data_IF_916881527092
#
_entry.id   IF_916881527092
#
_cell.length_a   1.000
_cell.length_b   1.000
_cell.length_c   1.000
_cell.angle_alpha   90.00
_cell.angle_beta   90.00
_cell.angle_gamma   90.00
#
_symmetry.space_group_name_H-M   'P 1'
#
loop_
_entity.id
_entity.type
_entity.pdbx_description
1 polymer ?
#
# COMPACT_ATOMS: atom_id res chain seq x y z
N UNK A 1 19.49 10.35 3.53
CA UNK A 1 18.41 10.47 2.31
C UNK A 1 17.34 11.38 2.39
N UNK A 2 17.31 12.08 1.02
CA UNK A 2 15.97 12.95 0.76
C UNK A 2 15.17 12.14 -0.02
N UNK A 3 13.46 12.28 1.12
CA UNK A 3 12.58 11.46 0.12
C UNK A 3 11.43 12.46 -0.27
N UNK A 4 10.59 12.03 -1.61
CA UNK A 4 9.55 12.79 -2.00
C UNK A 4 8.17 11.50 -1.87
N UNK A 5 7.36 11.98 -1.74
CA UNK A 5 5.92 11.63 -1.85
C UNK A 5 4.99 11.83 -2.70
N UNK A 6 5.00 11.41 -4.15
CA UNK A 6 4.12 11.82 -4.70
C UNK A 6 2.69 11.01 -5.04
N UNK A 7 1.87 11.37 -5.06
CA UNK A 7 0.20 10.80 -5.37
C UNK A 7 -0.65 11.58 -6.63
N UNK A 8 -0.60 10.33 -7.52
CA UNK A 8 -1.30 10.67 -8.73
C UNK A 8 -2.56 10.07 -8.31
N UNK A 9 -3.72 10.73 -9.07
CA UNK A 9 -5.06 10.61 -9.94
C UNK A 9 -5.45 9.86 -10.83
N UNK A 10 -5.96 9.00 -10.86
CA UNK A 10 -6.18 7.94 -12.36
C UNK A 10 -7.93 8.03 -12.70
N UNK A 11 -8.50 8.45 -13.34
CA UNK A 11 -9.78 8.35 -13.74
C UNK A 11 -10.43 8.31 -15.24
N UNK A 12 -11.37 7.27 -15.43
CA UNK A 12 -12.04 8.06 -16.84
C UNK A 12 -13.13 8.60 -16.86
N UNK A 13 -13.40 9.77 -17.76
CA UNK A 13 -13.95 11.16 -18.29
C UNK A 13 -13.65 10.89 -19.63
N UNK A 14 -15.30 11.02 -20.22
CA UNK A 14 -15.83 10.91 -21.69
C UNK A 14 -15.28 9.66 -22.42
N UNK A 15 -15.00 8.78 -22.02
CA UNK A 15 -14.56 7.45 -22.57
C UNK A 15 -12.85 7.24 -22.57
N UNK A 16 -12.18 8.51 -22.26
CA UNK A 16 -10.64 8.43 -21.93
C UNK A 16 -10.08 8.56 -20.42
N UNK A 17 -8.85 7.66 -20.23
CA UNK A 17 -8.29 7.80 -19.06
C UNK A 17 -7.36 9.43 -18.81
N UNK A 18 -7.74 9.77 -17.86
CA UNK A 18 -7.09 10.84 -17.01
C UNK A 18 -6.63 10.83 -15.80
N UNK A 19 -5.23 11.05 -15.96
CA UNK A 19 -4.19 11.30 -15.44
C UNK A 19 -3.68 12.49 -14.56
N UNK A 20 -3.69 12.84 -12.94
CA UNK A 20 -3.59 14.16 -12.84
C UNK A 20 -2.58 13.87 -11.60
N UNK A 21 -1.69 15.06 -11.40
CA UNK A 21 -1.02 14.92 -10.13
C UNK A 21 -1.41 15.39 -9.32
N UNK A 22 -2.00 14.92 -7.74
CA UNK A 22 -2.51 15.83 -6.56
C UNK A 22 -1.32 16.31 -5.82
N UNK A 23 -0.37 15.59 -5.75
CA UNK A 23 0.76 15.83 -4.51
C UNK A 23 2.26 15.58 -4.99
N UNK A 24 3.05 16.55 -5.44
CA UNK A 24 4.18 16.15 -5.19
C UNK A 24 5.57 16.76 -3.72
N UNK A 25 5.60 16.33 -3.47
CA UNK A 25 6.18 17.16 -1.69
C UNK A 25 7.05 16.21 -1.48
N UNK A 26 7.84 17.28 -0.52
CA UNK A 26 9.47 16.39 -0.05
C UNK A 26 9.02 15.77 0.93
N UNK A 27 9.45 14.19 1.63
CA UNK A 27 8.43 13.45 2.31
C UNK A 27 10.30 14.32 3.68
N UNK A 28 9.67 14.43 4.80
CA UNK A 28 10.54 15.03 5.90
C UNK A 28 10.22 14.19 6.95
N UNK A 29 11.15 13.58 7.46
CA UNK A 29 11.10 12.52 8.53
C UNK A 29 11.72 10.88 8.09
N UNK A 30 11.08 10.28 8.65
CA UNK A 30 11.23 8.84 8.44
C UNK A 30 10.36 8.25 7.44
N UNK A 31 9.90 7.64 7.10
CA UNK A 31 9.52 7.15 5.74
C UNK A 31 8.69 5.35 6.34
N UNK A 32 7.98 5.76 7.39
CA UNK A 32 6.88 4.87 8.30
C UNK A 32 5.36 4.53 7.79
N UNK A 33 5.06 3.33 7.99
CA UNK A 33 4.05 3.31 7.14
C UNK A 33 2.92 4.27 8.19
N UNK A 34 2.95 4.61 9.22
CA UNK A 34 1.74 5.73 10.01
C UNK A 34 2.73 7.05 9.10
N UNK A 35 3.71 7.39 9.04
CA UNK A 35 3.97 8.38 8.10
C UNK A 35 3.64 8.94 6.98
N UNK A 36 3.74 7.56 6.52
CA UNK A 36 2.89 7.72 4.78
C UNK A 36 1.76 7.85 4.70
N UNK A 37 0.83 6.81 5.55
CA UNK A 37 -0.56 7.00 6.09
C UNK A 37 -1.35 8.38 5.74
N UNK A 38 -0.30 8.83 6.96
CA UNK A 38 -0.75 10.36 7.29
C UNK A 38 -0.76 11.64 6.51
N UNK A 39 0.29 11.15 5.67
CA UNK A 39 0.54 12.19 4.34
C UNK A 39 -0.35 12.23 3.43
N UNK A 40 -1.05 10.60 3.29
CA UNK A 40 -1.78 10.65 2.16
C UNK A 40 -3.56 10.90 2.79
N UNK A 41 -3.47 10.49 3.99
CA UNK A 41 -4.90 11.02 4.56
C UNK A 41 -4.97 12.56 4.34
N UNK A 42 -3.23 13.43 4.45
CA UNK A 42 -4.06 15.20 4.84
C UNK A 42 -4.05 15.51 3.40
N UNK A 43 -3.77 14.57 2.30
CA UNK A 43 -3.27 15.06 0.78
C UNK A 43 -4.90 14.78 0.57
N UNK A 44 -5.27 13.85 0.83
CA UNK A 44 -7.05 13.08 0.11
C UNK A 44 -7.88 14.07 1.16
N UNK A 45 -7.76 14.16 2.02
CA UNK A 45 -8.76 15.20 3.14
C UNK A 45 -8.96 16.30 2.61
N UNK A 46 -7.28 17.21 1.80
CA UNK A 46 -7.67 18.37 1.63
C UNK A 46 -8.09 18.29 0.00
N UNK A 47 -8.16 17.80 -0.47
CA UNK A 47 -8.58 17.38 -1.68
C UNK A 47 -10.38 17.25 -1.67
N UNK A 48 -10.85 16.71 -0.43
CA UNK A 48 -12.44 16.54 -0.55
C UNK A 48 -12.55 15.03 -1.46
N UNK A 49 -11.38 14.74 -1.91
CA UNK A 49 -11.86 13.08 -2.64
C UNK A 49 -11.60 11.46 -1.84
N UNK A 50 -11.73 11.68 -0.31
CA UNK A 50 -11.48 10.26 0.01
C UNK A 50 -12.29 9.47 -0.45
N UNK A 51 -14.02 9.59 -0.36
CA UNK A 51 -14.61 8.88 -0.62
C UNK A 51 -14.83 8.44 -2.35
N UNK A 52 -14.11 9.11 -2.78
CA UNK A 52 -13.97 8.94 -4.57
C UNK A 52 -12.70 7.76 -4.78
N UNK A 53 -12.17 7.58 -3.65
CA UNK A 53 -10.96 6.46 -4.56
C UNK A 53 -11.15 4.76 -4.01
N UNK A 54 -11.00 4.62 -5.50
CA UNK A 54 -11.87 2.97 -5.31
C UNK A 54 -10.39 2.11 -4.97
N UNK A 55 -9.33 2.47 -5.86
CA UNK A 55 -8.38 1.82 -5.10
C UNK A 55 -6.80 2.23 -5.02
N UNK A 56 -5.95 2.36 -4.27
CA UNK A 56 -4.46 2.71 -4.19
C UNK A 56 -3.52 1.73 -4.97
N UNK A 57 -2.96 2.18 -5.47
CA UNK A 57 -0.89 1.38 -6.28
C UNK A 57 -0.28 2.22 -5.53
N UNK A 58 0.91 1.41 -5.23
CA UNK A 58 2.24 1.87 -4.60
C UNK A 58 2.92 0.48 -4.73
N UNK A 59 4.08 1.02 -4.38
CA UNK A 59 5.83 0.15 -4.34
C UNK A 59 5.65 -1.05 -3.49
N UNK A 60 6.11 -2.43 -3.72
CA UNK A 60 6.00 -3.20 -2.63
C UNK A 60 6.75 -3.40 -1.34
N UNK A 61 7.75 -1.72 -1.36
CA UNK A 61 8.63 -1.74 0.21
C UNK A 61 7.18 -1.68 1.58
N UNK A 62 8.37 -2.31 2.09
CA UNK A 62 7.33 -3.00 3.38
C UNK A 62 6.78 -1.67 4.00
N UNK A 63 7.05 -0.51 4.25
CA UNK A 63 6.49 0.45 4.59
C UNK A 63 5.48 1.05 4.21
N UNK A 64 5.23 0.93 2.52
CA UNK A 64 4.46 0.64 1.46
C UNK A 64 2.90 0.22 1.33
N UNK A 65 3.43 -0.92 1.77
CA UNK A 65 2.41 -2.09 1.86
C UNK A 65 1.22 -1.83 3.13
N UNK A 66 2.42 -2.00 4.16
CA UNK A 66 1.94 -1.42 5.33
C UNK A 66 0.87 -0.32 5.98
N UNK A 67 1.05 0.66 4.69
CA UNK A 67 0.26 2.16 5.09
C UNK A 67 -0.95 1.94 4.65
N UNK A 68 -1.07 0.54 4.06
CA UNK A 68 -2.36 0.52 3.12
C UNK A 68 -3.26 -0.78 3.38
N UNK A 69 -2.69 -1.65 4.29
CA UNK A 69 -3.04 -2.57 4.87
C UNK A 69 -3.83 -2.42 6.33
N UNK A 70 -4.52 -3.73 6.32
CA UNK A 70 -5.93 -3.31 7.88
C UNK A 70 -4.76 -3.78 8.61
N UNK A 71 -4.70 -3.72 10.12
CA UNK A 71 -4.35 -4.48 10.88
C UNK A 71 -4.41 -5.89 11.30
N UNK A 72 -4.14 -6.50 11.35
CA UNK A 72 -4.73 -8.03 11.84
C UNK A 72 -5.26 -8.78 10.37
N UNK A 73 -5.28 -7.79 9.04
CA UNK A 73 -5.89 -8.28 8.22
C UNK A 73 -5.02 -8.40 6.94
N UNK A 74 -3.84 -9.15 6.86
CA UNK A 74 -2.79 -8.83 5.91
C UNK A 74 -3.35 -9.68 4.83
N UNK A 75 -3.77 -8.97 3.37
CA UNK A 75 -4.34 -9.75 2.65
C UNK A 75 -3.82 -10.46 1.71
N UNK A 76 -2.28 -11.05 1.96
CA UNK A 76 -1.66 -11.97 1.56
C UNK A 76 -0.20 -12.63 2.21
N UNK A 77 -0.31 -13.56 3.10
CA UNK A 77 0.11 -14.50 3.54
C UNK A 77 0.84 -15.41 1.88
N UNK A 78 1.81 -14.81 1.34
CA UNK A 78 2.43 -15.26 0.37
C UNK A 78 4.07 -15.96 1.32
N UNK A 79 3.72 -17.01 1.39
CA UNK A 79 4.56 -17.77 2.61
C UNK A 79 6.15 -17.46 1.47
N UNK A 80 7.33 -16.75 2.26
CA UNK A 80 8.27 -16.36 2.23
C UNK A 80 8.79 -16.50 3.98
N UNK A 81 9.14 -17.80 4.14
CA UNK A 81 10.42 -17.81 5.78
C UNK A 81 11.10 -16.81 5.69
N UNK A 82 10.77 -16.53 6.76
CA UNK A 82 12.13 -15.89 7.15
C UNK A 82 11.67 -15.54 8.87
N UNK A 83 11.89 -16.31 9.21
CA UNK A 83 12.05 -16.65 10.79
C UNK A 83 11.72 -15.56 11.73
N UNK A 84 11.23 -16.11 12.83
CA UNK A 84 10.83 -15.70 14.24
C UNK A 84 10.62 -14.21 14.66
N UNK A 85 9.46 -14.58 15.08
CA UNK A 85 8.93 -14.00 16.39
C UNK A 85 7.24 -14.54 16.66
N UNK A 86 6.88 -14.98 18.09
CA UNK A 86 6.10 -16.04 18.41
C UNK A 86 4.25 -15.16 17.98
N UNK A 87 3.21 -15.70 17.40
CA UNK A 87 2.24 -15.53 17.82
C UNK A 87 1.35 -15.82 19.27
N UNK A 88 1.03 -14.84 19.84
CA UNK A 88 0.18 -15.02 20.76
C UNK A 88 -1.32 -15.35 20.52
N UNK A 89 -1.73 -16.53 20.37
CA UNK A 89 -3.36 -16.20 20.32
C UNK A 89 -4.38 -15.76 21.24
N UNK A 90 -5.10 -15.00 21.62
CA UNK A 90 -5.93 -15.35 22.55
C UNK A 90 -7.04 -14.69 21.59
N UNK A 91 -8.21 -15.38 21.25
CA UNK A 91 -9.50 -15.07 21.06
C UNK A 91 -10.39 -13.99 21.72
N UNK A 92 -10.99 -13.00 20.63
CA UNK A 92 -11.44 -12.19 21.51
C UNK A 92 -12.57 -12.41 20.47
N UNK A 93 -14.29 -12.76 21.12
CA UNK A 93 -15.62 -12.84 20.16
C UNK A 93 -15.86 -11.45 19.74
N UNK A 94 -16.21 -11.48 18.38
CA UNK A 94 -16.70 -9.87 18.08
C UNK A 94 -18.27 -10.06 18.31
N UNK A 95 -19.26 -9.58 19.17
CA UNK A 95 -20.39 -9.46 19.33
C UNK A 95 -20.96 -8.78 18.01
N UNK A 96 -21.84 -9.10 17.13
CA UNK A 96 -22.02 -8.34 16.05
C UNK A 96 -23.66 -7.59 16.90
N UNK A 97 -23.06 -6.14 16.80
CA UNK A 97 -24.31 -5.00 16.88
C UNK A 97 -24.28 -4.33 15.72
N UNK A 98 -25.52 -4.53 15.09
CA UNK A 98 -25.79 -3.63 13.51
C UNK A 98 -26.31 -1.95 14.31
N UNK A 99 -25.19 -1.17 13.98
CA UNK A 99 -25.84 0.32 13.88
C UNK A 99 -24.93 0.74 12.89
N UNK A 100 -26.00 1.21 11.49
CA UNK A 100 -25.80 2.06 10.22
C UNK A 100 -25.00 3.42 10.45
N UNK A 101 -23.83 3.29 11.19
CA UNK A 101 -22.69 4.74 10.44
C UNK A 101 -21.59 4.28 10.64
N UNK A 102 -21.44 4.39 9.12
CA UNK A 102 -20.25 3.92 8.49
C UNK A 102 -19.63 5.09 8.65
N UNK A 103 -18.52 5.36 9.24
CA UNK A 103 -17.69 6.29 9.83
C UNK A 103 -16.74 5.86 8.77
N UNK A 104 -15.72 6.66 7.68
CA UNK A 104 -14.86 6.72 6.68
C UNK A 104 -13.92 6.25 7.17
N UNK A 105 -13.44 5.46 8.17
CA UNK A 105 -12.38 5.14 8.91
C UNK A 105 -12.25 3.30 8.75
N UNK A 106 -13.41 2.71 8.24
CA UNK A 106 -13.51 1.20 8.56
C UNK A 106 -13.45 0.76 7.06
N UNK A 107 -13.09 1.28 5.83
CA UNK A 107 -13.27 0.59 4.56
C UNK A 107 -11.94 0.96 4.06
N UNK A 108 -11.06 0.95 4.07
CA UNK A 108 -9.70 1.24 3.38
C UNK A 108 -9.66 0.89 1.99
N UNK A 109 -9.51 1.99 1.10
CA UNK A 109 -9.77 1.75 -0.73
C UNK A 109 -8.76 0.29 -0.66
N UNK A 110 -9.09 -1.03 -1.89
CA UNK A 110 -7.87 -1.76 -2.56
C UNK A 110 -6.93 -1.39 -2.66
N UNK A 111 -5.99 -2.36 -1.93
CA UNK A 111 -4.63 -1.75 -2.04
C UNK A 111 -4.15 -2.82 -3.50
N UNK A 112 -3.16 -2.13 -4.06
CA UNK A 112 -2.56 -3.09 -5.47
C UNK A 112 -0.79 -2.93 -5.07
N UNK A 113 -0.27 -4.22 -5.37
CA UNK A 113 0.93 -3.75 -5.86
C UNK A 113 1.67 -2.96 -6.86
N UNK A 114 2.63 -2.22 -7.11
CA UNK A 114 3.36 -1.82 -8.71
C UNK A 114 3.53 -2.65 -9.31
N UNK A 115 2.89 -2.82 -10.47
CA UNK A 115 3.43 -3.96 -11.47
C UNK A 115 5.00 -3.48 -11.92
N UNK A 116 5.38 -2.90 -11.69
CA UNK A 116 6.74 -2.17 -12.19
C UNK A 116 7.23 -2.71 -11.55
N UNK A 117 7.36 -2.43 -10.05
CA UNK A 117 8.28 -2.91 -9.22
C UNK A 117 8.37 -4.65 -8.78
N UNK A 118 7.05 -4.82 -9.06
CA UNK A 118 6.21 -6.63 -9.40
C UNK A 118 7.38 -7.40 -10.16
N UNK A 119 7.92 -6.72 -11.38
CA UNK A 119 8.20 -7.09 -12.68
C UNK A 119 9.70 -7.14 -12.30
N UNK A 120 10.51 -5.98 -11.86
CA UNK A 120 11.46 -5.86 -11.71
C UNK A 120 12.11 -7.02 -10.03
N UNK A 121 10.90 -6.98 -9.48
CA UNK A 121 11.96 -8.36 -8.55
C UNK A 121 11.61 -9.50 -8.95
N UNK A 122 10.89 -10.01 -9.63
CA UNK A 122 10.65 -11.10 -10.67
C UNK A 122 11.92 -11.15 -11.20
N UNK A 123 12.54 -10.29 -12.37
CA UNK A 123 13.86 -10.51 -13.36
C UNK A 123 15.10 -10.32 -12.12
N UNK A 124 14.62 -9.43 -10.82
CA UNK A 124 16.42 -9.60 -9.97
C UNK A 124 16.42 -11.39 -9.10
N UNK A 125 15.23 -11.88 -9.14
CA UNK A 125 15.32 -13.00 -8.56
C UNK A 125 15.70 -14.23 -9.62
N UNK A 126 15.38 -14.25 -10.99
CA UNK A 126 15.40 -14.90 -11.83
C UNK A 126 17.31 -14.84 -12.16
N UNK A 127 17.61 -13.58 -12.31
CA UNK A 127 19.21 -13.34 -12.18
C UNK A 127 19.81 -14.05 -11.12
N UNK A 128 19.54 -14.02 -10.07
CA UNK A 128 20.51 -14.32 -9.07
C UNK A 128 20.34 -15.78 -8.98
N UNK A 129 19.50 -16.52 -9.54
CA UNK A 129 19.30 -17.50 -9.19
C UNK A 129 20.16 -18.58 -10.61
N UNK A 130 20.26 -17.70 -11.82
CA UNK A 130 20.94 -18.06 -12.91
C UNK A 130 22.60 -17.45 -12.81
N UNK A 131 22.89 -16.08 -11.56
CA UNK A 131 23.95 -16.22 -11.52
C UNK A 131 25.14 -17.13 -11.51
N UNK A 132 25.03 -18.50 -11.22
CA UNK A 132 25.51 -19.32 -10.60
C UNK A 132 25.84 -20.56 -12.34
N UNK A 133 24.85 -19.86 -12.84
CA UNK A 133 25.14 -20.86 -14.23
C UNK A 133 25.72 -19.67 -15.69
N UNK A 134 25.81 -17.79 -15.29
CA UNK A 134 26.29 -17.16 -15.92
C UNK A 134 27.76 -16.49 -15.89
N UNK A 135 28.55 -17.48 -15.52
CA UNK A 135 29.87 -17.61 -15.24
C UNK A 135 30.72 -18.35 -16.70
N UNK A 136 30.70 -17.42 -17.93
CA UNK A 136 31.38 -17.41 -19.43
C UNK A 136 33.21 -17.01 -18.31
#
# INVERSE_FOLDING_TARGET
MRGFLGITGHFILDWAMKSVMICCKRFKGRHTAESIRSEYEEVVTSFEIGFKIAAIVSDNASNMVKAFSIPGFDDFKVDHESSDEEIDDVDKEIEDDQSDDLHLSDCLPKHSRCFAHTLQLVVKDGLKDCSPHLKT
#
